data_IF_957049848518
#
_entry.id   IF_957049848518
#
_cell.length_a   1.000
_cell.length_b   1.000
_cell.length_c   1.000
_cell.angle_alpha   90.00
_cell.angle_beta   90.00
_cell.angle_gamma   90.00
#
_symmetry.space_group_name_H-M   'P 1'
#
loop_
_entity.id
_entity.type
_entity.pdbx_description
1 polymer ?
#
# COMPACT_ATOMS: atom_id res chain seq x y z
N UNK A 1 11.21 15.32 8.20
CA UNK A 1 10.71 15.95 6.87
C UNK A 1 11.78 17.21 6.76
N UNK A 2 13.09 16.97 6.61
CA UNK A 2 14.07 18.16 6.15
C UNK A 2 13.83 19.56 5.50
N UNK A 3 13.66 20.64 5.85
CA UNK A 3 13.08 21.66 4.69
C UNK A 3 14.55 21.71 3.94
N UNK A 4 15.68 21.64 4.45
CA UNK A 4 16.81 22.03 3.42
C UNK A 4 17.14 21.02 2.51
N UNK A 5 15.82 19.52 2.50
CA UNK A 5 16.55 19.16 1.35
C UNK A 5 14.90 18.57 0.38
N UNK A 6 13.61 19.58 0.54
CA UNK A 6 12.47 19.71 -0.10
C UNK A 6 12.86 19.28 -1.44
N UNK A 7 13.64 20.19 -2.16
CA UNK A 7 13.49 20.01 -4.18
C UNK A 7 14.18 18.68 -4.20
N UNK A 8 14.96 18.49 -3.53
CA UNK A 8 15.78 17.05 -3.95
C UNK A 8 14.40 16.07 -3.54
N UNK A 9 14.03 15.92 -2.67
CA UNK A 9 12.47 14.72 -2.41
C UNK A 9 12.03 14.87 -3.51
N UNK A 10 11.03 16.49 -3.94
CA UNK A 10 10.27 16.30 -4.85
C UNK A 10 10.61 15.99 -6.22
N UNK A 11 12.08 16.43 -6.20
CA UNK A 11 12.17 15.51 -7.54
C UNK A 11 12.31 14.07 -7.78
N UNK A 12 12.81 13.64 -6.69
CA UNK A 12 12.85 12.14 -6.58
C UNK A 12 11.40 11.51 -6.43
N UNK A 13 10.28 12.39 -5.90
CA UNK A 13 8.70 12.09 -6.34
C UNK A 13 8.46 12.62 -7.56
N UNK A 14 8.76 12.92 -7.94
CA UNK A 14 8.42 13.46 -9.43
C UNK A 14 9.22 12.28 -10.73
N UNK A 15 10.21 11.80 -10.44
CA UNK A 15 10.48 11.15 -11.21
C UNK A 15 9.93 9.41 -10.37
N UNK A 16 9.73 9.22 -9.59
CA UNK A 16 9.03 7.99 -9.22
C UNK A 16 7.12 7.98 -9.98
N UNK A 17 6.83 8.86 -10.11
CA UNK A 17 5.37 9.76 -11.03
C UNK A 17 5.87 9.11 -12.26
N UNK A 18 7.02 10.13 -12.66
CA UNK A 18 7.00 9.39 -14.57
C UNK A 18 7.31 7.81 -14.96
N UNK A 19 7.97 7.01 -13.20
CA UNK A 19 8.21 5.31 -13.50
C UNK A 19 6.59 5.25 -13.54
N UNK A 20 5.97 5.57 -12.68
CA UNK A 20 4.50 4.86 -12.85
C UNK A 20 3.75 5.09 -13.96
N UNK A 21 3.72 5.81 -14.17
CA UNK A 21 2.86 6.43 -15.73
C UNK A 21 3.85 5.72 -16.82
N UNK A 22 4.63 4.95 -16.55
CA UNK A 22 5.79 4.38 -17.49
C UNK A 22 5.29 3.13 -17.83
N UNK A 23 4.82 2.41 -19.14
CA UNK A 23 4.64 1.12 -19.16
C UNK A 23 5.30 -0.10 -18.62
N UNK A 24 6.70 0.01 -18.45
CA UNK A 24 7.21 -0.61 -17.35
C UNK A 24 6.91 -0.71 -16.15
N UNK A 25 5.66 -0.16 -15.24
CA UNK A 25 5.83 0.03 -13.82
C UNK A 25 4.19 -0.87 -13.89
N UNK A 26 3.64 -0.75 -15.45
CA UNK A 26 2.19 -1.78 -15.09
C UNK A 26 2.21 -2.99 -15.97
N UNK A 27 3.38 -3.44 -17.33
CA UNK A 27 3.32 -4.21 -18.29
C UNK A 27 2.89 -5.65 -17.52
N UNK A 28 4.10 -6.18 -16.72
CA UNK A 28 4.00 -7.26 -16.20
C UNK A 28 2.76 -7.13 -14.81
N UNK A 29 1.79 -5.95 -14.74
CA UNK A 29 0.84 -6.26 -13.59
C UNK A 29 -0.40 -6.34 -14.40
N UNK A 30 -0.56 -6.01 -15.70
CA UNK A 30 -1.84 -6.38 -16.20
C UNK A 30 -2.25 -7.85 -16.46
N UNK A 31 -3.60 -7.69 -15.53
CA UNK A 31 -4.13 -9.31 -15.29
C UNK A 31 -5.34 -9.18 -16.39
N UNK A 32 -4.99 -9.24 -17.48
CA UNK A 32 -5.65 -8.17 -18.53
C UNK A 32 -6.52 -10.09 -19.05
N UNK A 33 -7.65 -9.90 -19.01
CA UNK A 33 -8.70 -10.76 -19.84
C UNK A 33 -8.90 -9.73 -21.01
N UNK A 34 -8.87 -7.82 -20.93
CA UNK A 34 -9.53 -7.19 -21.37
C UNK A 34 -8.36 -6.18 -22.24
N UNK A 35 -7.60 -6.72 -22.55
CA UNK A 35 -6.95 -5.91 -23.84
C UNK A 35 -5.82 -4.97 -22.73
N UNK A 36 -5.61 -4.61 -21.09
CA UNK A 36 -4.37 -4.49 -20.71
C UNK A 36 -4.72 -2.79 -20.08
N UNK A 37 -5.77 -2.19 -20.30
CA UNK A 37 -5.68 -0.91 -19.80
C UNK A 37 -5.77 -0.91 -18.42
N UNK A 38 -4.56 -0.07 -17.99
CA UNK A 38 -4.40 -0.42 -16.31
C UNK A 38 -5.52 0.43 -16.08
N UNK A 39 -5.74 1.66 -16.42
CA UNK A 39 -6.85 2.31 -16.16
C UNK A 39 -8.12 1.75 -15.65
N UNK A 40 -8.38 0.50 -15.95
CA UNK A 40 -9.50 -0.01 -15.94
C UNK A 40 -9.36 -1.05 -14.63
N UNK A 41 -8.33 -1.80 -14.93
CA UNK A 41 -8.20 -3.49 -14.03
C UNK A 41 -6.82 -3.32 -13.14
N UNK A 42 -6.19 -1.93 -12.93
CA UNK A 42 -5.44 -1.87 -11.67
C UNK A 42 -5.42 -1.07 -11.05
N UNK A 43 -6.23 -1.26 -10.22
CA UNK A 43 -6.24 -0.56 -8.63
C UNK A 43 -5.21 -0.16 -7.98
N UNK A 44 -4.16 -1.01 -7.36
CA UNK A 44 -3.37 -0.87 -7.18
C UNK A 44 -2.40 0.00 -7.42
N UNK A 45 -2.19 -0.01 -8.76
CA UNK A 45 -1.02 1.66 -10.03
C UNK A 45 -2.47 2.73 -9.53
N UNK A 46 -3.57 2.43 -9.98
CA UNK A 46 -4.44 3.61 -9.45
C UNK A 46 -4.00 4.57 -8.39
N UNK A 47 -3.97 3.80 -6.95
CA UNK A 47 -3.90 4.26 -5.66
C UNK A 47 -2.21 4.37 -5.62
N UNK A 48 -1.32 4.02 -6.00
CA UNK A 48 -0.24 4.37 -6.24
C UNK A 48 0.27 5.73 -6.49
N UNK A 49 -0.11 5.69 -7.75
CA UNK A 49 -0.61 6.70 -8.48
C UNK A 49 -0.80 8.37 -7.76
N UNK A 50 -2.05 7.74 -7.10
CA UNK A 50 -2.87 9.22 -6.04
C UNK A 50 -2.35 9.35 -5.22
N UNK A 51 -1.33 8.43 -4.47
CA UNK A 51 -0.38 8.65 -3.18
C UNK A 51 0.77 9.36 -3.99
N UNK A 52 1.33 8.84 -4.47
CA UNK A 52 2.74 10.00 -5.21
C UNK A 52 2.43 11.36 -5.65
N UNK A 53 1.41 11.40 -6.67
CA UNK A 53 0.59 12.59 -6.84
C UNK A 53 0.53 13.62 -5.90
N UNK A 54 -0.24 12.79 -4.75
CA UNK A 54 -0.93 13.57 -3.80
C UNK A 54 0.26 14.05 -2.78
N UNK A 55 1.72 13.02 -2.70
CA UNK A 55 2.70 13.50 -2.03
C UNK A 55 3.53 15.29 -2.77
N UNK A 56 3.69 14.54 -4.27
CA UNK A 56 4.03 15.64 -4.77
C UNK A 56 3.36 17.06 -4.44
N UNK A 57 1.97 16.85 -4.73
CA UNK A 57 1.52 18.61 -4.43
C UNK A 57 1.40 19.39 -3.51
N UNK A 58 1.72 18.35 -2.51
CA UNK A 58 1.32 18.81 -0.38
C UNK A 58 2.95 19.54 -1.07
N UNK A 59 3.90 18.66 -1.28
CA UNK A 59 5.53 19.20 -0.91
C UNK A 59 6.10 20.20 -1.68
N UNK A 60 5.08 20.42 -2.73
CA UNK A 60 5.53 21.81 -4.09
C UNK A 60 4.44 23.07 -3.94
N UNK A 61 3.10 22.55 -3.26
CA UNK A 61 2.33 23.38 -3.74
C UNK A 61 1.61 23.39 -4.90
N UNK A 62 2.03 22.90 -5.78
CA UNK A 62 2.47 22.94 -7.22
C UNK A 62 0.48 22.36 -7.22
N UNK A 63 -0.65 22.59 -7.30
CA UNK A 63 -1.71 21.58 -7.46
C UNK A 63 -2.06 21.78 -8.60
N UNK A 64 -1.88 22.36 -9.67
CA UNK A 64 -2.33 21.80 -10.94
C UNK A 64 -1.45 21.45 -11.93
N UNK A 65 -0.12 20.98 -11.55
CA UNK A 65 0.73 20.21 -11.65
C UNK A 65 0.02 18.73 -12.17
N UNK A 66 -0.50 18.23 -11.15
CA UNK A 66 -1.32 16.70 -11.13
C UNK A 66 -2.87 16.65 -10.99
N UNK A 67 -3.36 17.64 -10.99
CA UNK A 67 -4.87 17.98 -11.00
C UNK A 67 -5.37 17.25 -11.79
N UNK A 68 -5.24 17.14 -13.65
CA UNK A 68 -6.25 16.72 -14.25
C UNK A 68 -6.37 15.18 -14.28
N UNK A 69 -4.91 14.70 -13.85
CA UNK A 69 -4.83 12.82 -13.34
C UNK A 69 -5.40 12.78 -12.27
N UNK A 70 -5.24 13.36 -11.28
CA UNK A 70 -6.07 12.91 -9.65
C UNK A 70 -7.40 12.76 -9.68
N UNK A 71 -7.65 14.07 -10.38
CA UNK A 71 -8.96 14.54 -10.53
C UNK A 71 -10.04 13.16 -11.34
N UNK A 72 -9.26 13.28 -12.16
CA UNK A 72 -10.21 11.40 -13.65
C UNK A 72 -9.62 10.62 -12.99
N UNK A 73 -8.34 9.86 -12.22
CA UNK A 73 -8.61 9.05 -11.36
C UNK A 73 -9.37 9.03 -9.84
N UNK A 74 -9.70 9.83 -9.03
CA UNK A 74 -10.45 10.38 -7.90
C UNK A 74 -12.03 9.89 -9.04
N UNK A 75 -12.48 10.49 -9.76
CA UNK A 75 -13.99 10.81 -10.25
C UNK A 75 -14.01 8.98 -10.72
N UNK A 76 -13.33 8.34 -11.55
CA UNK A 76 -12.83 6.84 -12.12
C UNK A 76 -13.51 5.86 -10.49
N UNK A 77 -12.54 5.81 -9.46
CA UNK A 77 -12.92 5.33 -8.77
C UNK A 77 -14.28 5.53 -7.69
N UNK A 78 -14.71 6.35 -7.65
CA UNK A 78 -15.72 7.12 -7.20
C UNK A 78 -17.25 6.96 -7.95
N UNK A 79 -16.79 6.73 -9.39
CA UNK A 79 -18.31 6.04 -10.10
C UNK A 79 -17.87 4.35 -9.73
N UNK A 80 -17.26 4.08 -10.31
CA UNK A 80 -16.68 2.80 -9.57
C UNK A 80 -17.56 2.33 -8.49
N UNK A 81 -17.15 3.16 -7.47
CA UNK A 81 -18.03 2.61 -6.00
C UNK A 81 -19.07 2.96 -6.29
N UNK A 82 -19.87 3.66 -6.83
CA UNK A 82 -21.47 4.38 -7.26
C UNK A 82 -22.12 2.68 -8.00
N UNK A 83 -21.41 2.51 -8.88
CA UNK A 83 -21.80 1.56 -9.86
C UNK A 83 -21.88 0.12 -8.72
N UNK A 84 -21.09 0.05 -8.04
CA UNK A 84 -20.72 -1.21 -7.17
C UNK A 84 -22.44 -1.12 -6.14
N UNK A 85 -22.22 -0.04 -5.56
CA UNK A 85 -23.81 0.40 -5.02
C UNK A 85 -25.00 0.11 -5.16
N UNK A 86 -25.58 0.25 -6.58
CA UNK A 86 -26.39 -0.24 -7.33
C UNK A 86 -26.55 -1.39 -7.78
N UNK A 87 -25.66 -2.68 -7.49
CA UNK A 87 -26.28 -4.09 -7.92
C UNK A 87 -27.04 -4.29 -7.01
N UNK A 88 -27.47 -5.10 -7.21
CA UNK A 88 -29.01 -5.59 -6.48
C UNK A 88 -28.37 -6.18 -5.09
N UNK A 89 -28.79 -5.81 -4.13
CA UNK A 89 -28.77 -6.42 -2.54
C UNK A 89 -28.99 -8.07 -2.74
N UNK A 90 -28.21 -8.78 -2.50
CA UNK A 90 -28.39 -10.06 -2.92
C UNK A 90 -27.47 -10.71 -4.26
N UNK A 91 -26.76 -9.73 -4.60
CA UNK A 91 -25.32 -10.37 -5.33
C UNK A 91 -24.10 -10.00 -4.52
N UNK A 92 -24.41 -9.68 -3.36
CA UNK A 92 -22.99 -8.59 -2.73
C UNK A 92 -22.68 -7.46 -3.03
N UNK A 93 -23.11 -6.11 -1.62
CA UNK A 93 -22.00 -5.13 -1.94
C UNK A 93 -20.79 -4.86 -1.65
N UNK A 94 -20.43 -4.54 -2.35
CA UNK A 94 -18.77 -4.08 -2.49
C UNK A 94 -18.56 -2.68 -2.20
N UNK A 95 -18.08 -2.22 -1.80
CA UNK A 95 -17.76 -1.16 -1.33
C UNK A 95 -16.16 -0.79 -1.73
N UNK A 96 -16.17 -0.07 -2.74
CA UNK A 96 -14.82 0.45 -3.33
C UNK A 96 -14.88 -0.21 -5.01
N UNK A 97 -13.66 -0.45 -5.36
CA UNK A 97 -13.72 -0.94 -6.93
C UNK A 97 -12.68 -2.33 -6.78
N UNK A 98 -12.96 -3.03 -7.65
CA UNK A 98 -12.42 -4.29 -8.13
C UNK A 98 -11.22 -4.15 -8.56
N UNK A 99 -9.72 -5.07 -8.01
CA UNK A 99 -8.21 -4.58 -7.96
C UNK A 99 -8.48 -5.52 -9.60
N UNK A 100 -8.74 -6.12 -10.15
CA UNK A 100 -9.06 -7.10 -11.20
C UNK A 100 -10.42 -7.54 -11.77
N UNK A 101 -10.60 -7.57 -12.90
CA UNK A 101 -12.00 -8.28 -13.26
C UNK A 101 -12.70 -9.14 -12.47
N UNK A 102 -13.66 -9.26 -12.15
CA UNK A 102 -14.29 -9.87 -10.99
C UNK A 102 -13.80 -10.59 -9.48
N UNK A 103 -12.51 -9.56 -9.00
CA UNK A 103 -12.45 -9.71 -7.48
C UNK A 103 -11.86 -8.44 -7.00
N UNK A 104 -12.17 -8.17 -5.92
CA UNK A 104 -11.75 -6.83 -4.96
C UNK A 104 -11.05 -7.67 -3.55
N UNK A 105 -10.38 -6.80 -3.67
CA UNK A 105 -9.49 -6.90 -2.21
C UNK A 105 -9.19 -5.93 -1.51
N UNK A 106 -9.38 -5.87 -0.17
CA UNK A 106 -9.19 -5.22 0.73
C UNK A 106 -8.04 -3.96 1.03
N UNK A 107 -6.71 -4.31 0.47
CA UNK A 107 -5.71 -3.62 0.69
C UNK A 107 -5.45 -2.56 -0.62
N UNK A 108 -6.02 -2.77 -1.48
CA UNK A 108 -5.88 -2.36 -2.74
C UNK A 108 -6.65 -1.01 -3.03
N UNK A 109 -8.45 -1.13 -2.04
CA UNK A 109 -8.92 -0.23 -1.46
C UNK A 109 -8.97 0.66 -0.96
N UNK A 110 -8.23 0.27 0.13
CA UNK A 110 -7.58 0.78 1.62
C UNK A 110 -6.46 1.71 1.01
N UNK A 111 -5.58 1.72 0.14
CA UNK A 111 -4.75 2.52 -0.79
C UNK A 111 -5.15 3.64 -1.20
N UNK A 112 -6.32 2.94 -2.09
CA UNK A 112 -7.15 3.83 -2.57
C UNK A 112 -7.73 4.98 -1.63
N UNK A 113 -8.52 4.36 -0.62
CA UNK A 113 -8.98 5.61 0.11
C UNK A 113 -7.95 6.23 0.68
N UNK A 114 -6.42 6.02 0.81
CA UNK A 114 -5.06 6.73 1.45
C UNK A 114 -5.20 7.83 0.18
N UNK A 115 -5.23 7.24 -1.15
CA UNK A 115 -4.60 8.12 -2.03
C UNK A 115 -5.96 9.55 -2.30
N UNK A 116 -7.17 9.00 -2.42
CA UNK A 116 -8.34 10.07 -2.04
C UNK A 116 -8.10 10.87 -0.98
N UNK A 117 -7.58 10.66 0.01
CA UNK A 117 -7.35 11.38 1.25
C UNK A 117 -6.33 12.55 0.64
N UNK A 118 -5.45 12.14 0.15
CA UNK A 118 -4.62 13.19 -0.70
C UNK A 118 -5.23 14.12 -1.69
N UNK A 119 -6.23 13.36 -2.48
CA UNK A 119 -7.19 14.40 -3.29
C UNK A 119 -7.90 15.39 -2.48
N UNK A 120 -8.58 14.62 -1.47
CA UNK A 120 -9.31 15.38 -0.59
C UNK A 120 -8.60 16.74 0.13
N UNK A 121 -7.27 16.79 0.08
CA UNK A 121 -6.79 17.42 1.16
C UNK A 121 -5.88 18.72 0.19
N UNK A 122 -5.81 18.08 -1.01
CA UNK A 122 -5.25 19.35 -2.22
C UNK A 122 -6.50 20.12 -2.97
N UNK A 123 -7.78 19.45 -3.22
CA UNK A 123 -8.94 19.84 -3.81
C UNK A 123 -9.93 20.64 -3.29
N UNK A 124 -10.31 19.36 -2.23
CA UNK A 124 -11.34 19.67 -1.45
C UNK A 124 -12.25 19.28 -1.78
N UNK A 125 -13.55 19.85 -2.05
CA UNK A 125 -14.84 19.43 -2.29
C UNK A 125 -15.05 19.21 -4.08
N UNK A 126 -15.32 18.22 -4.36
CA UNK A 126 -15.68 18.26 -6.01
C UNK A 126 -16.47 19.49 -6.15
N UNK A 127 -16.12 19.97 -7.79
CA UNK A 127 -16.87 20.95 -8.07
C UNK A 127 -18.47 20.54 -8.34
N UNK A 128 -19.15 19.51 -9.09
CA UNK A 128 -20.03 18.78 -9.63
C UNK A 128 -20.69 18.15 -8.52
N UNK A 129 -20.19 17.59 -7.35
CA UNK A 129 -21.23 16.78 -6.45
C UNK A 129 -21.10 17.67 -5.08
N UNK A 130 -20.07 18.91 -4.88
CA UNK A 130 -19.95 19.45 -3.60
C UNK A 130 -19.62 18.12 -2.49
N UNK A 131 -19.38 17.68 -2.41
CA UNK A 131 -18.78 16.53 -1.58
C UNK A 131 -17.10 16.07 -2.03
N UNK A 132 -16.67 15.57 -0.48
CA UNK A 132 -15.32 15.38 -1.11
C UNK A 132 -15.49 13.68 -0.91
N UNK A 133 -14.41 13.16 -2.18
CA UNK A 133 -14.81 12.15 -3.00
C UNK A 133 -14.17 11.43 -1.91
N UNK A 134 -12.78 11.48 -1.23
CA UNK A 134 -12.04 10.50 -0.32
C UNK A 134 -12.93 9.88 0.43
N UNK A 135 -13.58 11.16 1.03
CA UNK A 135 -14.51 10.86 2.64
C UNK A 135 -15.73 10.02 2.15
N UNK A 136 -16.21 10.27 1.24
CA UNK A 136 -17.48 9.44 0.88
C UNK A 136 -16.89 8.12 0.27
N UNK A 137 -16.12 7.96 -0.54
CA UNK A 137 -15.28 6.11 -0.68
C UNK A 137 -15.09 5.73 0.92
N UNK A 138 -14.15 6.45 1.48
CA UNK A 138 -14.04 5.95 3.31
C UNK A 138 -14.87 5.65 3.37
N UNK A 139 -16.03 6.00 3.66
CA UNK A 139 -16.80 5.53 4.40
C UNK A 139 -18.05 4.42 4.26
N UNK A 140 -17.88 4.49 2.80
CA UNK A 140 -18.84 3.39 2.37
C UNK A 140 -17.74 2.11 2.40
N UNK A 141 -16.23 2.16 1.88
CA UNK A 141 -15.30 1.08 2.12
C UNK A 141 -15.00 0.53 3.94
N UNK A 142 -15.47 1.43 4.51
CA UNK A 142 -15.28 0.99 5.94
C UNK A 142 -16.54 0.48 7.00
N UNK A 143 -17.68 0.59 6.15
CA UNK A 143 -18.31 -0.18 6.35
C UNK A 143 -18.73 -1.44 6.07
N UNK A 144 -18.21 -1.64 4.92
CA UNK A 144 -18.33 -2.82 3.60
C UNK A 144 -16.96 -3.79 4.48
N UNK A 145 -15.92 -3.07 4.84
CA UNK A 145 -14.41 -3.68 5.32
C UNK A 145 -15.33 -4.63 6.92
N UNK A 146 -15.57 -3.60 7.69
CA UNK A 146 -16.08 -4.76 9.01
C UNK A 146 -17.22 -5.28 9.19
N UNK A 147 -17.93 -4.77 8.04
CA UNK A 147 -19.56 -5.86 8.13
C UNK A 147 -19.12 -7.27 7.10
N UNK A 148 -18.43 -7.44 5.93
CA UNK A 148 -18.82 -8.03 5.26
C UNK A 148 -17.32 -8.91 4.80
N UNK A 149 -15.82 -8.16 5.25
CA UNK A 149 -15.07 -8.99 5.13
C UNK A 149 -13.84 -9.29 6.03
N UNK A 150 -14.21 -8.95 7.15
CA UNK A 150 -13.65 -8.95 8.45
C UNK A 150 -14.00 -10.78 8.91
N UNK A 151 -13.27 -11.51 8.68
CA UNK A 151 -13.45 -12.69 9.88
C UNK A 151 -14.36 -12.70 11.05
N UNK A 152 -15.02 -13.19 12.04
CA UNK A 152 -15.53 -12.98 12.87
C UNK A 152 -14.74 -13.69 14.13
N UNK A 153 -13.87 -15.02 13.91
CA UNK A 153 -13.15 -15.58 14.72
C UNK A 153 -11.69 -14.87 14.41
N UNK A 154 -11.21 -14.76 13.87
CA UNK A 154 -9.76 -14.41 13.39
C UNK A 154 -9.82 -12.78 13.35
N UNK A 155 -10.78 -12.25 13.09
CA UNK A 155 -10.39 -11.03 13.10
C UNK A 155 -9.81 -10.62 11.76
N UNK A 156 -9.34 -11.34 11.23
CA UNK A 156 -8.59 -10.91 9.80
C UNK A 156 -9.51 -10.48 8.54
N UNK A 157 -8.83 -9.86 7.23
CA UNK A 157 -9.69 -9.72 6.60
C UNK A 157 -9.74 -10.95 5.63
N UNK A 158 -11.04 -11.37 4.93
CA UNK A 158 -11.05 -12.43 3.96
C UNK A 158 -10.10 -12.09 2.90
N UNK A 159 -9.77 -13.20 1.85
CA UNK A 159 -8.30 -13.00 0.81
C UNK A 159 -9.12 -11.49 -0.43
N UNK A 160 -9.84 -12.08 -0.58
CA UNK A 160 -10.80 -11.59 -2.01
C UNK A 160 -12.29 -11.70 -1.26
N UNK A 161 -13.06 -10.60 -2.22
CA UNK A 161 -14.73 -10.76 -2.70
C UNK A 161 -14.62 -10.93 -3.90
N UNK A 162 -15.43 -12.15 -4.51
CA UNK A 162 -15.98 -12.14 -5.52
C UNK A 162 -17.15 -11.20 -6.56
N UNK A 163 -16.97 -10.48 -7.12
CA UNK A 163 -17.84 -10.03 -7.71
C UNK A 163 -18.57 -10.38 -8.93
N UNK A 164 -17.84 -11.75 -9.37
CA UNK A 164 -18.64 -12.19 -10.72
C UNK A 164 -19.47 -13.54 -10.50
N UNK A 165 -20.40 -13.90 -10.39
CA UNK A 165 -21.18 -15.46 -10.23
C UNK A 165 -22.13 -15.13 -8.59
N UNK A 166 -21.45 -15.91 -7.74
CA UNK A 166 -22.19 -15.71 -6.34
C UNK A 166 -21.19 -15.19 -5.88
N UNK A 167 -21.53 -13.55 -5.68
CA UNK A 167 -20.72 -12.54 -4.53
C UNK A 167 -20.76 -12.98 -3.77
N UNK A 168 -19.94 -13.38 -2.83
CA UNK A 168 -19.14 -14.01 -1.46
C UNK A 168 -17.47 -13.79 -1.76
N UNK A 169 -17.65 -13.24 -0.46
CA UNK A 169 -16.39 -13.52 0.58
C UNK A 169 -15.29 -14.74 0.20
N UNK A 170 -14.04 -14.79 -0.05
CA UNK A 170 -13.40 -15.56 -0.09
C UNK A 170 -13.21 -16.45 1.34
N UNK A 171 -13.73 -17.15 1.86
CA UNK A 171 -13.45 -17.65 3.71
C UNK A 171 -11.86 -17.88 3.96
N UNK A 172 -10.90 -17.73 3.35
CA UNK A 172 -9.50 -17.72 3.80
C UNK A 172 -9.38 -16.85 3.73
N UNK A 173 -8.63 -16.03 5.14
CA UNK A 173 -8.54 -14.60 5.53
C UNK A 173 -6.98 -14.73 4.92
N UNK A 174 -6.45 -13.68 4.92
CA UNK A 174 -4.91 -12.98 4.78
C UNK A 174 -4.39 -11.65 5.85
N UNK A 175 -3.76 -12.22 6.57
CA UNK A 175 -2.96 -11.45 7.22
C UNK A 175 -2.01 -10.69 6.44
N UNK A 176 -1.78 -10.89 5.31
CA UNK A 176 -1.28 -9.71 4.43
C UNK A 176 -2.10 -8.89 3.95
N UNK A 177 -3.07 -9.10 3.44
CA UNK A 177 -4.49 -8.08 3.38
C UNK A 177 -4.66 -7.26 4.54
N UNK A 178 -4.47 -7.52 5.57
CA UNK A 178 -4.74 -6.53 6.75
C UNK A 178 -4.12 -6.06 7.30
N UNK A 179 -2.46 -6.46 7.04
CA UNK A 179 -1.37 -5.49 7.24
C UNK A 179 -1.28 -3.82 6.42
N UNK A 180 -1.29 -4.57 4.75
CA UNK A 180 -1.66 -3.43 3.98
C UNK A 180 -2.39 -2.22 3.90
N UNK A 181 -3.84 -3.18 4.49
CA UNK A 181 -5.18 -2.58 4.44
C UNK A 181 -4.84 -1.52 6.03
N UNK A 182 -4.25 -2.14 6.82
CA UNK A 182 -3.85 -1.38 8.17
C UNK A 182 -2.95 -0.20 7.75
N UNK A 183 -1.79 -0.29 7.19
CA UNK A 183 -0.43 0.65 6.53
C UNK A 183 -1.49 1.79 6.25
N UNK A 184 -2.31 1.40 5.67
CA UNK A 184 -3.30 2.33 4.57
C UNK A 184 -4.42 3.08 5.20
N UNK A 185 -4.70 2.38 6.28
CA UNK A 185 -6.32 2.96 6.92
C UNK A 185 -5.81 3.60 8.11
N UNK A 186 -4.51 3.92 8.74
CA UNK A 186 -3.90 4.37 9.82
C UNK A 186 -4.40 5.83 9.89
N UNK A 187 -4.08 6.66 8.98
CA UNK A 187 -4.54 8.06 9.13
C UNK A 187 -6.05 8.59 8.95
N UNK A 188 -7.02 6.95 8.31
CA UNK A 188 -8.13 7.53 8.13
C UNK A 188 -9.08 7.00 9.47
N UNK A 189 -8.71 5.51 9.88
CA UNK A 189 -9.69 5.24 11.00
C UNK A 189 -8.43 4.59 11.96
N UNK A 190 -7.98 4.85 12.89
CA UNK A 190 -6.90 4.66 13.54
C UNK A 190 -6.90 3.41 14.16
N UNK A 191 -8.42 3.49 14.60
CA UNK A 191 -8.71 2.13 15.23
C UNK A 191 -8.99 0.80 15.30
N UNK A 192 -9.27 0.97 13.82
CA UNK A 192 -9.59 -0.22 13.03
C UNK A 192 -8.11 -0.72 12.69
N UNK A 193 -7.31 0.44 12.56
CA UNK A 193 -6.03 0.00 11.23
C UNK A 193 -4.93 -0.70 12.78
N UNK A 194 -5.09 -0.18 13.82
CA UNK A 194 -4.37 -0.55 15.11
C UNK A 194 -5.04 -2.17 15.08
N UNK A 195 -6.35 -2.53 15.60
CA UNK A 195 -7.00 -4.21 15.85
C UNK A 195 -6.47 -5.06 14.13
N UNK A 196 -6.82 -4.37 13.00
CA UNK A 196 -5.76 -5.08 12.03
C UNK A 196 -4.03 -5.84 11.72
N UNK A 197 -3.23 -4.23 12.26
CA UNK A 197 -2.30 -4.56 12.41
C UNK A 197 -1.70 -5.73 13.59
N UNK A 198 -2.41 -5.46 14.66
CA UNK A 198 -1.94 -6.35 15.65
C UNK A 198 -2.05 -7.69 15.76
N UNK A 199 -3.05 -8.08 14.32
CA UNK A 199 -4.37 -9.24 14.38
C UNK A 199 -3.17 -10.12 12.90
N UNK A 200 -2.71 -8.88 12.41
CA UNK A 200 -1.67 -9.14 11.04
C UNK A 200 -0.43 -10.02 11.17
N UNK A 201 0.12 -8.81 12.37
CA UNK A 201 1.64 -9.33 12.51
C UNK A 201 2.28 -9.99 12.59
N UNK A 202 1.50 -10.91 13.72
CA UNK A 202 2.36 -12.07 14.06
C UNK A 202 2.46 -13.04 13.23
N UNK A 203 1.96 -13.23 11.94
CA UNK A 203 1.84 -13.76 11.36
C UNK A 203 2.89 -13.31 9.98
N UNK A 204 3.83 -12.49 9.94
CA UNK A 204 4.49 -12.72 9.46
C UNK A 204 5.69 -11.68 10.18
N UNK A 205 6.06 -11.21 11.46
CA UNK A 205 7.05 -10.72 12.17
C UNK A 205 7.10 -11.73 13.53
N UNK A 206 7.76 -12.39 13.87
CA UNK A 206 8.11 -12.89 14.84
C UNK A 206 9.59 -11.94 15.76
N UNK A 207 8.98 -12.21 16.88
CA UNK A 207 10.70 -11.59 17.90
C UNK A 207 10.97 -13.03 18.95
N UNK A 208 12.46 -13.28 18.18
CA UNK A 208 12.37 -14.29 19.05
C UNK A 208 12.97 -13.61 21.12
N UNK A 209 12.61 -14.59 21.95
CA UNK A 209 13.21 -14.44 22.94
C UNK A 209 14.61 -13.46 23.92
N UNK A 210 15.68 -13.57 22.55
CA UNK A 210 16.57 -12.58 22.81
C UNK A 210 16.42 -11.28 21.84
N UNK A 211 15.36 -11.21 21.33
CA UNK A 211 14.67 -9.82 20.54
C UNK A 211 15.41 -9.41 19.46
N UNK A 212 15.72 -10.63 18.58
CA UNK A 212 16.18 -10.72 17.55
C UNK A 212 14.97 -10.74 16.14
N UNK A 213 14.42 -10.06 15.43
CA UNK A 213 13.22 -9.95 14.51
C UNK A 213 14.10 -11.92 13.59
N UNK A 214 12.92 -12.72 14.11
CA UNK A 214 12.56 -13.95 13.29
C UNK A 214 11.59 -13.63 12.13
N UNK A 215 11.72 -13.94 10.78
CA UNK A 215 10.64 -14.55 9.67
C UNK A 215 10.24 -15.63 10.03
N UNK A 216 8.73 -15.67 9.83
CA UNK A 216 8.44 -16.88 9.20
C UNK A 216 9.49 -17.48 8.28
N UNK A 217 9.41 -19.28 8.43
CA UNK A 217 10.06 -19.59 7.69
C UNK A 217 8.49 -19.86 6.75
N UNK A 218 8.92 -19.97 5.18
CA UNK A 218 8.16 -20.08 4.13
C UNK A 218 7.04 -21.54 4.16
N UNK A 219 7.66 -22.40 5.33
CA UNK A 219 6.40 -23.45 5.47
C UNK A 219 5.69 -23.02 6.53
N UNK A 220 6.35 -22.05 7.82
CA UNK A 220 4.87 -21.54 8.47
C UNK A 220 3.89 -20.63 8.17
N UNK A 221 4.59 -20.14 6.72
CA UNK A 221 3.65 -19.01 6.01
C UNK A 221 2.52 -19.76 5.72
N UNK A 222 2.97 -21.09 4.80
CA UNK A 222 2.20 -21.91 3.82
C UNK A 222 1.25 -22.10 4.76
N UNK A 223 1.88 -23.25 5.95
CA UNK A 223 0.89 -23.89 7.11
C UNK A 223 -0.42 -22.91 7.69
N UNK A 224 0.32 -21.58 7.74
CA UNK A 224 -0.80 -20.51 8.07
C UNK A 224 -2.09 -20.03 7.26
N UNK A 225 -1.69 -19.70 5.63
CA UNK A 225 -2.16 -19.55 5.05
C UNK A 225 -2.29 -20.55 3.62
N UNK A 226 -2.64 -21.27 3.59
CA UNK A 226 -2.71 -22.84 2.51
C UNK A 226 -3.81 -21.83 1.51
N UNK A 227 -3.25 -21.92 0.29
CA UNK A 227 -3.77 -21.56 -1.02
C UNK A 227 -3.87 -20.10 -1.26
N UNK A 228 -2.96 -19.10 -0.72
CA UNK A 228 -2.89 -18.00 -1.07
C UNK A 228 -1.98 -17.74 -2.74
N UNK A 229 -2.52 -18.64 -3.36
CA UNK A 229 -2.12 -18.28 -4.74
C UNK A 229 -2.13 -17.10 -5.33
N UNK A 230 -3.41 -16.36 -5.19
CA UNK A 230 -3.89 -15.38 -6.43
C UNK A 230 -4.44 -14.04 -5.78
N UNK A 231 -3.16 -13.76 -5.26
CA UNK A 231 -3.21 -12.43 -4.21
C UNK A 231 -2.74 -11.41 -5.76
N UNK A 232 -3.07 -10.02 -5.59
CA UNK A 232 -3.07 -9.34 -6.97
C UNK A 232 -1.23 -9.15 -6.90
N UNK A 233 -0.85 -9.54 -6.14
CA UNK A 233 0.69 -9.48 -6.53
C UNK A 233 1.33 -10.50 -6.98
N UNK A 234 0.61 -11.76 -7.53
CA UNK A 234 0.86 -12.96 -8.38
C UNK A 234 1.79 -13.97 -7.36
N UNK A 235 1.69 -15.44 -7.63
CA UNK A 235 2.36 -16.34 -6.88
C UNK A 235 3.85 -16.07 -6.96
N UNK A 236 4.47 -16.60 -5.58
CA UNK A 236 5.37 -16.47 -5.20
C UNK A 236 6.47 -15.21 -4.55
N UNK A 237 5.84 -13.47 -5.12
CA UNK A 237 5.95 -12.27 -4.03
C UNK A 237 5.20 -12.20 -2.84
N UNK A 238 4.63 -13.07 -2.35
CA UNK A 238 4.07 -13.29 -0.83
C UNK A 238 5.10 -13.04 -0.12
N UNK A 239 6.01 -13.86 0.24
CA UNK A 239 6.57 -13.82 1.61
C UNK A 239 7.87 -12.69 1.50
N UNK A 240 8.39 -12.13 0.78
CA UNK A 240 9.22 -11.09 0.61
C UNK A 240 7.81 -9.74 0.48
N UNK A 241 7.04 -9.88 -0.24
CA UNK A 241 6.06 -8.79 -0.20
C UNK A 241 5.55 -8.01 1.63
N UNK A 242 5.28 -9.09 1.68
CA UNK A 242 4.37 -9.55 3.20
C UNK A 242 5.36 -8.97 4.50
N UNK A 243 6.47 -9.79 4.36
CA UNK A 243 7.67 -9.21 5.50
C UNK A 243 8.32 -7.24 5.23
N UNK A 244 7.88 -7.14 3.83
CA UNK A 244 8.56 -5.83 3.84
C UNK A 244 7.44 -4.28 4.15
N UNK A 245 5.96 -4.78 3.98
CA UNK A 245 5.01 -4.39 3.73
C UNK A 245 4.90 -4.23 5.51
N UNK A 246 5.12 -5.83 6.65
CA UNK A 246 4.83 -5.22 8.00
C UNK A 246 6.14 -4.50 8.60
N UNK A 247 7.28 -4.61 8.18
CA UNK A 247 8.19 -4.12 8.29
C UNK A 247 7.93 -2.74 8.05
N UNK A 248 7.37 -1.64 6.97
CA UNK A 248 6.78 -0.46 6.78
C UNK A 248 6.16 0.15 7.45
N UNK A 249 5.00 -1.16 8.30
CA UNK A 249 3.64 -1.20 9.26
C UNK A 249 4.32 -1.01 10.55
N UNK A 250 5.63 -1.42 10.81
CA UNK A 250 6.16 -1.09 12.35
C UNK A 250 6.36 0.60 12.16
N UNK A 251 6.72 1.16 11.67
CA UNK A 251 7.13 2.77 11.54
C UNK A 251 5.44 3.66 11.71
N UNK A 252 4.80 2.96 10.99
CA UNK A 252 3.43 3.93 11.03
C UNK A 252 2.70 3.46 12.35
N UNK A 253 3.05 2.22 12.95
CA UNK A 253 2.04 1.80 14.27
C UNK A 253 3.35 1.94 15.81
N UNK A 254 4.32 2.52 15.23
CA UNK A 254 5.23 2.88 16.15
C UNK A 254 5.85 1.65 17.14
N UNK A 255 5.90 0.39 16.33
CA UNK A 255 5.99 -0.65 17.41
C UNK A 255 7.75 -1.00 17.26
N UNK A 256 8.09 0.27 18.11
CA UNK A 256 9.75 0.18 18.43
C UNK A 256 10.42 -1.32 18.60
N UNK A 257 9.53 -1.92 19.42
CA UNK A 257 10.45 -3.42 19.43
C UNK A 257 10.58 -4.36 18.46
N UNK A 258 9.46 -4.32 17.76
CA UNK A 258 9.92 -5.66 16.49
C UNK A 258 10.53 -4.65 15.47
N UNK A 259 10.47 -3.08 14.99
CA UNK A 259 11.13 -2.75 14.58
C UNK A 259 12.81 -2.64 14.71
N UNK A 260 12.97 -2.33 15.81
CA UNK A 260 14.59 -2.82 16.31
C UNK A 260 14.80 -4.36 15.80
N UNK A 261 13.84 -4.93 16.49
CA UNK A 261 14.71 -6.45 16.46
C UNK A 261 14.45 -6.50 14.41
N UNK A 262 13.78 -6.25 13.45
CA UNK A 262 13.88 -6.27 12.35
C UNK A 262 15.22 -5.38 11.55
N UNK A 263 15.19 -4.67 12.24
CA UNK A 263 16.40 -3.31 11.86
C UNK A 263 17.78 -3.94 12.02
N UNK A 264 17.77 -5.09 13.07
CA UNK A 264 19.11 -5.45 14.00
C UNK A 264 19.24 -7.00 12.64
N UNK A 265 18.31 -7.42 12.39
CA UNK A 265 18.44 -8.76 11.80
C UNK A 265 18.72 -8.39 9.78
N UNK A 266 18.20 -6.77 9.57
CA UNK A 266 18.87 -6.74 8.01
C UNK A 266 20.06 -6.03 8.00
N UNK A 267 20.53 -5.39 9.42
CA UNK A 267 22.24 -5.41 8.92
C UNK A 267 22.97 -6.25 9.47
N UNK A 268 22.53 -7.30 10.15
CA UNK A 268 23.24 -8.39 10.47
C UNK A 268 23.53 -9.78 9.24
N UNK A 269 22.46 -9.87 8.51
CA UNK A 269 21.98 -11.01 7.53
C UNK A 269 22.25 -10.02 6.50
N UNK A 270 20.89 -9.17 6.11
CA UNK A 270 21.00 -8.89 4.73
C UNK A 270 22.15 -7.97 4.37
N UNK A 271 23.01 -7.46 5.24
CA UNK A 271 23.46 -6.71 4.76
C UNK A 271 23.46 -5.72 3.91
N UNK A 272 22.89 -4.98 3.47
CA UNK A 272 22.97 -3.57 2.35
C UNK A 272 24.11 -3.03 2.11
N UNK A 273 24.15 -2.82 1.04
CA UNK A 273 25.28 -2.01 0.48
C UNK A 273 24.95 -0.70 -0.24
N UNK A 274 25.41 0.24 -0.80
CA UNK A 274 25.38 1.42 -1.77
C UNK A 274 26.28 0.71 -3.06
N UNK A 275 25.23 0.80 -3.97
CA UNK A 275 26.02 0.76 -5.51
C UNK A 275 25.07 1.29 -6.39
N UNK A 276 26.13 2.44 -7.30
CA UNK A 276 25.82 3.20 -8.48
C UNK A 276 24.40 3.57 -8.33
N UNK A 277 24.05 4.16 -6.61
CA UNK A 277 22.95 5.17 -6.24
C UNK A 277 22.15 4.43 -6.09
N UNK A 278 21.52 3.09 -5.63
CA UNK A 278 21.34 1.93 -5.78
C UNK A 278 21.10 1.44 -3.98
N UNK A 279 20.33 0.99 -3.28
CA UNK A 279 20.51 -0.04 -2.40
C UNK A 279 20.07 -1.79 -2.84
N UNK A 280 21.45 -1.85 -2.49
CA UNK A 280 21.97 -3.49 -2.76
C UNK A 280 22.28 -4.33 -1.64
N UNK A 281 21.65 -5.50 -1.65
CA UNK A 281 21.62 -6.70 -0.83
C UNK A 281 22.78 -7.33 -0.83
N UNK A 282 23.90 -8.44 -0.48
CA UNK A 282 24.91 -9.25 -0.79
C UNK A 282 23.76 -10.69 -1.48
N UNK A 283 24.04 -10.98 -2.92
CA UNK A 283 23.33 -11.69 -3.45
C UNK A 283 23.72 -12.98 -3.22
N UNK A 284 25.34 -12.88 -2.73
CA UNK A 284 25.68 -14.10 -1.98
C UNK A 284 24.67 -15.12 -1.18
N UNK A 285 23.76 -14.11 -0.46
CA UNK A 285 23.20 -14.74 1.08
C UNK A 285 22.28 -16.23 0.35
N UNK A 286 22.83 -17.12 0.95
CA UNK A 286 21.96 -18.75 0.51
C UNK A 286 21.34 -18.83 1.85
N UNK A 287 20.92 -17.62 3.00
CA UNK A 287 19.41 -18.26 3.17
C UNK A 287 17.79 -18.62 2.31
N UNK A 288 17.07 -19.41 2.70
CA UNK A 288 16.30 -19.98 1.20
C UNK A 288 15.24 -18.87 0.91
N UNK A 289 15.55 -18.89 -0.29
CA UNK A 289 14.55 -17.57 -0.50
C UNK A 289 13.21 -18.46 -1.04
N UNK A 290 11.91 -17.71 -0.63
CA UNK A 290 10.89 -18.04 -0.75
C UNK A 290 10.39 -18.10 -2.26
N UNK A 291 10.92 -17.88 -3.20
CA UNK A 291 10.99 -18.08 -4.59
C UNK A 291 12.17 -19.07 -4.76
N UNK A 292 11.54 -19.79 -5.80
CA UNK A 292 12.39 -21.01 -6.81
C UNK A 292 13.12 -20.21 -7.45
N UNK A 293 14.58 -20.44 -7.93
CA UNK A 293 15.50 -19.98 -8.86
C UNK A 293 15.96 -18.54 -8.07
N UNK A 294 15.62 -17.99 -7.03
CA UNK A 294 16.03 -16.54 -6.45
C UNK A 294 16.84 -16.76 -5.47
N UNK A 295 17.96 -16.16 -4.98
CA UNK A 295 18.40 -15.64 -3.71
C UNK A 295 18.07 -14.95 -3.13
N UNK A 296 18.00 -15.07 -1.49
CA UNK A 296 17.34 -14.18 -0.12
C UNK A 296 17.77 -12.87 -1.35
N UNK A 297 19.28 -12.21 -1.81
CA UNK A 297 19.46 -11.42 -1.89
C UNK A 297 18.99 -10.83 -3.22
N UNK A 298 18.71 -11.72 -3.95
CA UNK A 298 17.90 -11.16 -5.20
C UNK A 298 16.53 -10.98 -4.74
N UNK A 299 15.70 -10.92 -4.09
CA UNK A 299 14.27 -10.98 -3.19
C UNK A 299 14.64 -9.58 -2.73
N UNK A 300 15.60 -9.48 -2.01
CA UNK A 300 15.77 -8.15 -0.96
C UNK A 300 15.87 -6.95 -2.03
N UNK A 301 16.64 -7.02 -3.33
CA UNK A 301 17.10 -6.54 -4.29
C UNK A 301 15.96 -5.81 -4.91
N UNK A 302 14.52 -6.55 -5.29
CA UNK A 302 13.08 -6.46 -5.81
C UNK A 302 12.92 -5.14 -4.62
N UNK A 303 13.20 -6.08 -3.21
CA UNK A 303 12.18 -5.43 -2.41
C UNK A 303 12.89 -4.20 -1.88
N UNK A 304 13.70 -3.41 -2.36
CA UNK A 304 14.72 -2.51 -1.93
C UNK A 304 13.78 -0.98 -1.33
N UNK A 305 12.98 -0.73 -2.25
CA UNK A 305 11.95 0.16 -1.92
C UNK A 305 11.20 0.12 -0.61
N UNK A 306 10.93 -1.12 -0.54
CA UNK A 306 9.87 -1.00 0.71
C UNK A 306 10.43 -1.60 1.67
N UNK A 307 11.89 -1.66 1.90
CA UNK A 307 13.18 -1.80 2.95
C UNK A 307 13.43 0.04 3.27
N UNK A 308 13.30 0.67 2.18
CA UNK A 308 13.46 2.12 2.40
C UNK A 308 12.33 2.70 2.86
N UNK A 309 11.35 2.63 2.63
CA UNK A 309 10.11 2.99 3.31
C UNK A 309 9.84 2.97 4.41
N UNK A 310 10.10 1.38 5.50
CA UNK A 310 10.39 0.82 6.37
C UNK A 310 11.49 1.96 7.35
N UNK A 311 12.30 2.37 6.52
CA UNK A 311 13.53 3.05 7.09
C UNK A 311 13.67 4.49 7.75
N UNK A 312 12.52 5.02 6.10
CA UNK A 312 12.34 6.66 6.43
C UNK A 312 11.06 7.20 6.75
N UNK A 313 9.72 5.83 6.71
CA UNK A 313 8.81 6.23 6.96
C UNK A 313 8.36 7.05 8.57
N UNK A 314 7.12 8.13 8.45
CA UNK A 314 7.21 9.11 9.53
C UNK A 314 5.97 8.74 10.35
N UNK A 315 4.80 8.24 9.19
CA UNK A 315 3.54 8.14 9.53
C UNK A 315 3.06 9.03 8.49
N UNK A 316 2.12 8.11 8.12
CA UNK A 316 0.74 8.98 7.27
C UNK A 316 0.62 10.15 7.73
N UNK A 317 -0.15 10.34 8.66
CA UNK A 317 -0.83 11.34 9.22
C UNK A 317 0.78 12.50 9.72
N UNK A 318 1.40 12.16 9.96
CA UNK A 318 2.54 12.90 9.58
C UNK A 318 2.60 13.64 8.87
N UNK A 319 2.87 12.77 7.33
CA UNK A 319 3.11 13.34 6.16
C UNK A 319 1.52 14.10 6.00
N UNK A 320 0.47 14.22 6.35
CA UNK A 320 -0.80 14.55 5.52
C UNK A 320 -1.05 15.46 6.54
N UNK A 321 -0.69 15.93 7.76
CA UNK A 321 -0.62 17.37 8.62
C UNK A 321 0.41 17.95 8.43
N UNK A 322 1.59 17.70 7.98
CA UNK A 322 2.74 18.41 7.91
C UNK A 322 2.29 19.89 7.30
N UNK A 323 2.79 21.46 7.55
CA UNK A 323 3.15 22.32 7.13
C UNK A 323 4.13 22.44 6.20
N UNK A 324 3.78 22.43 4.93
CA UNK A 324 4.76 22.15 3.65
C UNK A 324 4.81 23.61 3.63
N UNK A 325 4.05 24.38 3.74
CA UNK A 325 4.82 26.11 3.46
C UNK A 325 6.00 26.48 4.07
N UNK A 326 6.76 25.83 5.21
CA UNK A 326 7.79 25.81 6.09
C UNK A 326 9.07 25.29 5.17
N UNK A 327 8.67 23.87 3.99
CA UNK A 327 9.95 24.19 3.51
C UNK A 327 9.91 24.94 1.94
N UNK A 328 9.30 26.30 2.23
CA UNK A 328 9.67 26.94 0.71
C UNK A 328 10.18 28.07 1.42
N UNK A 329 10.40 28.77 0.27
CA UNK A 329 11.54 30.18 0.50
C UNK A 329 9.94 31.32 1.04
N UNK A 330 10.30 32.51 0.88
CA UNK A 330 9.61 33.46 1.21
C UNK A 330 8.89 33.40 -0.54
N UNK A 331 9.24 33.55 -1.79
CA UNK A 331 8.84 33.35 -3.30
C UNK A 331 8.37 32.05 -3.92
N UNK A 332 7.64 30.95 -2.27
CA UNK A 332 7.41 29.58 -2.76
C UNK A 332 7.87 28.45 -3.39
N UNK A 333 9.27 28.98 -3.45
CA UNK A 333 10.17 27.59 -4.28
C UNK A 333 10.82 26.73 -3.11
N UNK A 334 10.55 25.31 -3.45
CA UNK A 334 11.62 24.58 -2.37
C UNK A 334 12.50 24.80 -1.90
N UNK A 335 12.96 24.79 -0.62
CA UNK A 335 14.43 24.95 0.04
C UNK A 335 15.22 23.98 -0.30
N UNK A 336 16.08 24.25 -1.07
CA UNK A 336 18.02 23.67 -1.09
C UNK A 336 19.02 24.21 0.09
N UNK A 337 19.19 23.20 0.60
CA UNK A 337 20.38 23.77 1.34
C UNK A 337 21.58 23.26 0.87
#
# INVERSE_FOLDING_TARGET
IEPGRSAEAADAVRRAIEILRGPGAWKDQVFDENGGDPMVDNLLWKASLLIAEGIYGLMTGDREACRPEMEFLARSLARAQRENLLRPIGSGYAGGECCRSGWWFAQCNALSALGLEFYDRLYGRDAETGEKIGESFRRDLLAFLKKEMIDPETRLPYRAWHTVGPMQAERETSPFAGLLAAFALSPLDRDFADDLYRRSRPHHLKSSPLGRGEFLSEAEIADILPGEGADCLGPGTRTGASFFVAWAATREFEDKRIFNAVNQWFTDEARPYFSGGEIRFDETNRSPSPLPGYSAGNLLNMMSGWWLLGKVHVGWKTILDHDWSRNRDPAGRLRNH
#
